data_IF_024684874497
#
_entry.id   IF_024684874497
#
_cell.length_a   1.000
_cell.length_b   1.000
_cell.length_c   1.000
_cell.angle_alpha   90.00
_cell.angle_beta   90.00
_cell.angle_gamma   90.00
#
_symmetry.space_group_name_H-M   'P 1'
#
loop_
_entity.id
_entity.type
_entity.pdbx_description
1 polymer ?
#
# COMPACT_ATOMS: atom_id res chain seq x y z
N UNK A 1 2.71 1.24 -5.34
CA UNK A 1 2.70 1.40 -4.00
C UNK A 1 1.29 2.80 -3.61
N UNK A 2 0.52 2.54 -2.70
CA UNK A 2 -0.85 3.13 -2.71
C UNK A 2 -1.19 4.51 -3.03
N UNK A 3 0.13 5.25 -2.50
CA UNK A 3 0.52 6.74 -2.97
C UNK A 3 2.19 6.92 -3.10
N UNK A 4 2.14 7.80 -3.82
CA UNK A 4 3.62 7.92 -3.55
C UNK A 4 4.43 9.02 -2.31
N UNK A 5 5.55 9.04 -2.03
CA UNK A 5 6.13 9.68 -0.98
C UNK A 5 6.29 10.96 -0.99
N UNK A 6 6.42 11.76 -2.11
CA UNK A 6 6.37 12.91 -2.62
C UNK A 6 4.83 12.99 -2.09
N UNK A 7 3.64 12.76 -2.86
CA UNK A 7 2.30 12.92 -2.60
C UNK A 7 1.79 12.64 -1.50
N UNK A 8 2.25 11.86 -0.35
CA UNK A 8 2.40 11.73 0.96
C UNK A 8 2.72 13.00 1.73
N UNK A 9 3.71 13.28 1.55
CA UNK A 9 4.22 14.60 1.77
C UNK A 9 3.90 15.76 1.48
N UNK A 10 2.97 15.64 0.42
CA UNK A 10 2.05 16.97 0.41
C UNK A 10 0.67 17.33 0.73
N UNK A 11 0.14 16.33 1.06
CA UNK A 11 -0.66 16.14 1.86
C UNK A 11 -1.16 15.97 3.94
N UNK A 12 0.19 15.69 3.98
CA UNK A 12 0.58 15.14 5.89
C UNK A 12 1.93 15.82 6.11
N UNK A 13 2.00 16.24 7.16
CA UNK A 13 3.40 16.62 7.74
C UNK A 13 3.63 15.24 8.42
N UNK A 14 4.87 14.77 7.69
CA UNK A 14 5.98 13.98 8.08
C UNK A 14 7.15 14.18 8.13
N UNK A 15 7.50 15.50 8.89
CA UNK A 15 8.70 16.21 9.60
C UNK A 15 9.02 14.85 10.37
N UNK A 16 10.61 14.81 10.26
CA UNK A 16 11.88 13.80 11.06
C UNK A 16 11.75 12.54 9.99
N UNK A 17 10.75 12.14 9.38
CA UNK A 17 10.86 10.61 8.81
C UNK A 17 11.64 11.29 7.25
N UNK A 18 12.62 9.89 6.95
CA UNK A 18 13.05 9.58 6.28
C UNK A 18 12.18 9.60 5.06
N UNK A 19 12.58 9.58 3.54
CA UNK A 19 11.62 8.83 2.42
C UNK A 19 12.02 7.62 2.67
N UNK A 20 12.57 6.74 2.77
CA UNK A 20 12.54 4.89 2.83
C UNK A 20 11.87 4.77 4.30
N UNK A 21 11.94 5.69 5.43
CA UNK A 21 11.19 5.20 6.35
C UNK A 21 9.61 5.36 6.03
N UNK A 22 9.30 6.54 5.26
CA UNK A 22 7.65 7.03 4.78
C UNK A 22 7.35 5.60 4.02
N UNK A 23 8.75 5.24 2.78
CA UNK A 23 8.14 4.56 2.03
C UNK A 23 7.48 2.98 2.04
N UNK A 24 8.62 2.50 3.66
CA UNK A 24 8.62 1.37 3.96
C UNK A 24 7.26 1.18 5.20
N UNK A 25 6.35 2.45 6.12
CA UNK A 25 5.57 2.89 6.46
C UNK A 25 4.11 2.98 5.32
N UNK A 26 4.51 3.48 3.95
CA UNK A 26 3.38 3.28 2.99
C UNK A 26 3.04 2.23 2.75
N UNK A 27 4.60 1.08 2.53
CA UNK A 27 4.06 -0.45 2.01
C UNK A 27 3.41 -1.05 3.18
N UNK A 28 3.82 -0.94 4.29
CA UNK A 28 2.80 -1.84 5.75
C UNK A 28 1.90 -1.67 5.33
N UNK A 29 1.11 -0.58 5.39
CA UNK A 29 0.11 0.32 5.46
C UNK A 29 -0.99 -0.27 4.49
N UNK A 30 -0.17 -0.08 3.01
CA UNK A 30 -0.84 -0.58 2.08
C UNK A 30 -1.72 -2.58 2.19
N UNK A 31 -0.17 -2.75 2.76
CA UNK A 31 -0.67 -4.16 3.24
C UNK A 31 -1.90 -4.65 3.67
N UNK A 32 -1.93 -3.69 5.34
CA UNK A 32 -2.62 -4.04 6.30
C UNK A 32 -4.27 -3.52 5.74
N UNK A 33 -4.45 -2.63 4.70
CA UNK A 33 -5.93 -2.25 4.12
C UNK A 33 -5.43 -3.45 3.42
N UNK A 34 -5.32 -4.15 2.70
CA UNK A 34 -4.92 -5.45 1.58
C UNK A 34 -5.73 -6.63 2.49
N UNK A 35 -5.10 -6.92 3.58
CA UNK A 35 -5.46 -7.85 4.61
C UNK A 35 -6.70 -7.30 5.05
N UNK A 36 -7.05 -6.41 5.85
CA UNK A 36 -8.06 -5.97 6.32
C UNK A 36 -9.35 -6.46 5.33
N UNK A 37 -9.28 -5.66 3.75
CA UNK A 37 -10.31 -5.89 3.11
C UNK A 37 -10.70 -7.16 2.53
N UNK A 38 -10.02 -7.91 2.05
CA UNK A 38 -9.55 -9.00 1.76
C UNK A 38 -9.84 -8.84 0.07
N UNK A 39 -9.31 -7.68 -0.23
CA UNK A 39 -9.45 -7.22 -1.32
C UNK A 39 -7.94 -6.50 -2.33
N UNK A 40 -7.58 -7.20 -3.39
CA UNK A 40 -6.20 -6.74 -3.53
C UNK A 40 -6.64 -5.53 -4.86
N UNK A 41 -7.52 -5.11 -4.75
CA UNK A 41 -7.93 -3.42 -5.86
C UNK A 41 -8.02 -3.54 -6.77
N UNK A 42 -7.98 -5.00 -7.79
CA UNK A 42 -7.62 -5.15 -9.13
C UNK A 42 -8.38 -4.25 -10.10
N UNK A 43 -7.85 -3.69 -10.59
CA UNK A 43 -8.85 -3.35 -11.92
C UNK A 43 -8.19 -4.23 -13.50
N UNK A 44 -9.41 -5.48 -13.49
CA UNK A 44 -9.62 -6.46 -14.32
C UNK A 44 -9.47 -5.88 -15.62
N UNK A 45 -10.03 -4.45 -16.01
CA UNK A 45 -10.05 -4.37 -17.38
C UNK A 45 -8.79 -3.85 -17.71
N UNK A 46 -7.72 -3.76 -17.14
CA UNK A 46 -6.08 -3.24 -16.98
C UNK A 46 -5.44 -5.01 -16.85
N UNK A 47 -5.44 -5.56 -17.98
CA UNK A 47 -4.74 -6.69 -16.96
C UNK A 47 -3.94 -7.69 -18.22
N UNK A 48 -3.25 -7.68 -18.63
CA UNK A 48 -2.02 -8.37 -19.53
C UNK A 48 -1.41 -9.86 -18.67
N UNK A 49 -0.94 -10.78 -19.59
CA UNK A 49 -0.01 -11.72 -19.83
C UNK A 49 1.37 -11.28 -20.23
N UNK A 50 1.99 -11.45 -19.41
CA UNK A 50 3.76 -10.84 -20.03
C UNK A 50 4.88 -11.49 -19.32
N UNK A 51 5.92 -11.79 -20.07
CA UNK A 51 7.24 -12.40 -20.29
C UNK A 51 8.21 -11.37 -19.64
N UNK A 52 9.08 -12.10 -17.90
CA UNK A 52 9.88 -11.19 -18.07
C UNK A 52 11.45 -11.03 -18.49
N UNK A 53 11.98 -10.53 -18.92
CA UNK A 53 13.47 -10.93 -19.40
C UNK A 53 14.58 -9.39 -19.21
N UNK A 54 15.27 -9.59 -18.04
CA UNK A 54 16.32 -8.59 -17.88
C UNK A 54 15.47 -7.45 -17.03
N UNK A 55 14.79 -7.70 -16.25
CA UNK A 55 13.85 -6.60 -15.63
C UNK A 55 12.61 -6.15 -16.59
N UNK A 56 12.54 -6.53 -17.49
CA UNK A 56 11.52 -5.60 -18.56
C UNK A 56 10.62 -6.97 -18.94
N UNK A 57 9.06 -5.98 -18.97
CA UNK A 57 7.98 -6.93 -19.08
C UNK A 57 7.22 -6.81 -20.35
N UNK A 58 7.11 -7.91 -20.91
CA UNK A 58 7.00 -7.57 -22.63
C UNK A 58 5.74 -8.47 -22.63
N UNK A 59 4.69 -8.14 -23.46
CA UNK A 59 3.52 -8.24 -23.78
C UNK A 59 2.89 -8.45 -25.10
N UNK A 60 1.77 -9.72 -25.20
CA UNK A 60 1.62 -9.36 -26.82
C UNK A 60 0.15 -8.61 -26.84
N UNK A 61 -0.46 -8.07 -25.81
CA UNK A 61 -1.31 -7.28 -25.35
C UNK A 61 -1.46 -5.58 -25.42
N UNK A 62 -1.79 -4.77 -25.56
CA UNK A 62 -1.23 -3.44 -25.50
C UNK A 62 -1.38 -3.27 -23.86
N UNK A 63 -0.22 -2.28 -23.68
CA UNK A 63 -0.04 -1.71 -22.25
C UNK A 63 -0.71 -0.54 -22.62
N UNK A 64 -1.89 -0.46 -21.13
CA UNK A 64 -2.10 0.90 -20.78
C UNK A 64 -1.92 1.51 -19.57
N UNK A 65 -0.72 1.00 -18.80
CA UNK A 65 -0.21 1.25 -17.84
C UNK A 65 0.60 2.65 -18.04
N UNK A 66 0.47 3.72 -16.75
CA UNK A 66 1.55 4.79 -16.84
C UNK A 66 2.81 4.41 -15.95
N UNK A 67 3.68 5.17 -16.29
CA UNK A 67 4.98 5.31 -14.66
C UNK A 67 4.24 5.90 -13.82
N UNK A 68 4.57 5.24 -12.40
CA UNK A 68 4.02 5.61 -11.56
C UNK A 68 2.91 4.63 -11.29
N UNK A 69 2.36 4.21 -11.96
CA UNK A 69 0.72 2.88 -11.39
C UNK A 69 1.70 2.02 -11.05
N UNK A 70 0.57 1.43 -10.18
CA UNK A 70 0.94 -0.04 -9.14
C UNK A 70 -0.25 -1.16 -10.05
N UNK A 71 1.13 -2.35 -9.95
CA UNK A 71 0.47 -3.47 -10.79
C UNK A 71 0.74 -4.61 -9.58
N UNK A 72 0.04 -5.52 -9.82
CA UNK A 72 0.33 -6.67 -9.43
C UNK A 72 0.43 -7.75 -10.03
N UNK A 73 1.72 -8.64 -10.12
CA UNK A 73 1.47 -10.04 -10.56
C UNK A 73 1.20 -11.10 -10.05
N UNK A 74 1.28 -11.87 -10.75
CA UNK A 74 0.46 -13.00 -9.84
C UNK A 74 0.71 -13.97 -10.94
N UNK A 75 0.23 -15.62 -10.46
CA UNK A 75 0.56 -16.82 -11.39
C UNK A 75 1.81 -16.89 -11.54
N UNK A 76 3.07 -16.13 -10.99
CA UNK A 76 4.21 -16.66 -11.15
C UNK A 76 5.32 -17.16 -10.11
N UNK A 77 6.21 -18.18 -10.55
CA UNK A 77 7.12 -18.64 -9.14
C UNK A 77 7.91 -17.83 -8.52
N UNK A 78 8.35 -16.58 -8.76
CA UNK A 78 9.37 -15.82 -8.31
C UNK A 78 9.06 -14.22 -8.12
N UNK A 79 7.90 -13.75 -8.98
CA UNK A 79 7.77 -11.92 -8.86
C UNK A 79 6.48 -12.04 -8.39
N UNK A 80 5.32 -12.79 -7.87
CA UNK A 80 4.19 -12.57 -6.94
C UNK A 80 4.48 -11.53 -6.28
N UNK A 81 3.75 -10.34 -6.50
CA UNK A 81 3.64 -8.91 -5.79
C UNK A 81 3.11 -8.00 -6.29
N UNK A 82 3.41 -7.14 -5.37
CA UNK A 82 3.29 -5.44 -6.09
C UNK A 82 4.62 -4.69 -6.53
N UNK A 83 4.35 -4.04 -7.86
CA UNK A 83 5.21 -3.72 -8.47
C UNK A 83 5.36 -1.84 -8.54
N UNK A 84 5.70 -1.20 -8.79
CA UNK A 84 5.74 0.21 -9.28
C UNK A 84 5.81 0.44 -10.71
N UNK A 85 5.41 0.54 -11.89
CA UNK A 85 6.07 1.00 -13.29
C UNK A 85 6.92 2.39 -13.43
N UNK A 86 7.80 1.73 -13.71
CA UNK A 86 9.04 2.99 -14.01
C UNK A 86 9.15 3.78 -14.91
N UNK A 87 9.06 2.74 -16.15
CA UNK A 87 8.96 3.64 -17.23
C UNK A 87 8.09 2.30 -18.78
N UNK A 88 7.49 3.12 -19.03
CA UNK A 88 6.85 2.31 -20.62
C UNK A 88 7.86 2.73 -21.64
N UNK A 89 8.21 1.10 -22.16
CA UNK A 89 9.30 1.80 -23.30
C UNK A 89 8.57 1.62 -24.54
N UNK A 90 7.37 0.56 -24.56
CA UNK A 90 6.66 0.80 -25.94
C UNK A 90 5.41 0.46 -25.23
N UNK A 91 4.19 0.22 -26.76
CA UNK A 91 2.74 -0.25 -26.85
C UNK A 91 3.07 -1.50 -25.67
N UNK A 92 3.96 -2.34 -25.91
CA UNK A 92 4.19 -4.10 -25.84
C UNK A 92 5.23 -3.87 -24.43
N UNK A 93 5.81 -2.82 -23.85
CA UNK A 93 7.01 -3.39 -23.09
C UNK A 93 7.10 -1.93 -21.93
N UNK A 94 7.24 -2.66 -20.84
CA UNK A 94 7.70 -1.56 -19.72
C UNK A 94 8.55 -2.15 -18.39
N UNK A 95 8.88 -1.57 -17.60
CA UNK A 95 10.05 -1.96 -16.47
C UNK A 95 9.46 -1.31 -15.69
N UNK A 96 10.05 -1.76 -13.64
CA UNK A 96 9.07 -1.78 -13.25
C UNK A 96 10.55 -1.28 -11.88
N UNK A 97 10.29 -0.52 -10.94
CA UNK A 97 11.16 -0.12 -10.01
C UNK A 97 12.18 -1.07 -9.44
N UNK A 98 11.05 -2.12 -9.11
CA UNK A 98 11.62 -3.62 -8.00
C UNK A 98 12.51 -4.32 -9.11
N UNK A 99 13.26 -4.92 -8.43
CA UNK A 99 14.33 -6.16 -9.09
C UNK A 99 13.12 -7.48 -8.85
N UNK A 100 13.40 -8.11 -10.40
CA UNK A 100 12.05 -9.21 -11.07
C UNK A 100 13.71 -10.14 -11.16
N UNK A 101 13.21 -11.47 -11.31
CA UNK A 101 13.48 -12.45 -12.24
C UNK A 101 13.23 -12.97 -13.34
N UNK A 102 13.72 -13.37 -14.37
CA UNK A 102 13.29 -13.87 -15.72
C UNK A 102 12.27 -14.69 -15.32
N UNK A 103 11.05 -14.82 -16.36
CA UNK A 103 9.97 -15.55 -16.29
C UNK A 103 9.20 -15.35 -17.15
N UNK A 104 8.48 -16.33 -17.59
CA UNK A 104 7.42 -16.79 -18.79
C UNK A 104 6.04 -16.67 -18.16
N UNK A 105 5.21 -16.51 -18.58
CA UNK A 105 3.56 -16.02 -18.27
C UNK A 105 3.13 -15.95 -17.51
N UNK A 106 3.17 -14.56 -16.77
CA UNK A 106 2.74 -14.09 -15.42
C UNK A 106 2.30 -12.67 -16.09
N UNK A 107 1.17 -13.11 -14.86
CA UNK A 107 -0.43 -11.92 -14.87
C UNK A 107 0.12 -10.81 -14.63
N UNK A 108 0.36 -9.50 -15.24
CA UNK A 108 -0.10 -8.11 -14.50
C UNK A 108 -1.15 -8.05 -14.69
N UNK A 109 -1.53 -6.79 -13.38
CA UNK A 109 -2.86 -6.61 -13.19
C UNK A 109 -2.49 -4.79 -12.31
N UNK A 110 -3.09 -4.04 -13.37
CA UNK A 110 -3.18 -2.72 -12.70
C UNK A 110 -4.09 -2.55 -11.34
N UNK A 111 -3.50 -1.95 -10.23
CA UNK A 111 -3.92 -1.76 -8.60
C UNK A 111 -4.53 -0.46 -9.18
N UNK A 112 -5.94 -0.20 -8.53
CA UNK A 112 -6.47 1.08 -8.31
C UNK A 112 -7.15 1.07 -6.88
N UNK A 113 -6.75 2.37 -6.41
CA UNK A 113 -7.46 2.31 -4.92
C UNK A 113 -8.13 3.95 -4.88
N UNK A 114 -9.20 3.57 -5.00
CA UNK A 114 -10.11 4.57 -4.91
C UNK A 114 -9.61 6.00 -3.37
N UNK A 115 -10.40 6.60 -3.80
CA UNK A 115 -9.74 8.22 -3.30
C UNK A 115 -9.90 7.91 -1.01
N UNK A 116 -11.32 7.78 -1.49
CA UNK A 116 -11.31 7.21 0.56
C UNK A 116 -10.55 6.48 1.15
N UNK A 117 -10.05 5.39 0.13
CA UNK A 117 -8.98 4.40 0.50
C UNK A 117 -7.41 5.10 0.84
N UNK A 118 -7.37 5.76 -0.19
CA UNK A 118 -6.06 6.30 0.01
C UNK A 118 -5.95 7.68 1.03
N UNK A 119 -6.68 8.12 1.43
CA UNK A 119 -7.61 9.10 2.56
C UNK A 119 -6.68 8.40 3.90
N UNK A 120 -7.65 7.11 3.55
CA UNK A 120 -7.49 6.36 5.44
C UNK A 120 -6.04 6.01 5.13
N UNK A 121 -5.75 5.29 4.02
CA UNK A 121 -3.80 5.20 4.40
C UNK A 121 -3.45 6.38 4.93
N UNK A 122 -3.61 7.96 4.18
CA UNK A 122 -2.29 8.59 4.60
C UNK A 122 -3.11 8.65 6.70
N UNK A 123 -3.96 8.97 6.98
CA UNK A 123 -4.71 8.74 8.44
C UNK A 123 -3.99 7.37 8.87
N UNK A 124 -3.93 6.62 8.72
CA UNK A 124 -3.06 5.67 9.35
C UNK A 124 -1.83 5.86 9.32
N UNK A 125 -1.26 6.58 8.40
CA UNK A 125 0.21 7.13 8.03
C UNK A 125 0.42 8.03 9.39
N UNK A 126 -0.30 9.23 9.51
CA UNK A 126 -0.28 9.62 10.36
C UNK A 126 -0.58 9.75 11.43
N UNK A 127 -1.54 8.57 12.03
CA UNK A 127 -1.79 7.86 13.22
C UNK A 127 0.05 7.26 13.97
N UNK A 128 0.01 6.23 12.81
CA UNK A 128 1.95 5.90 13.21
C UNK A 128 3.05 7.01 13.67
N UNK A 129 2.72 8.01 12.96
CA UNK A 129 3.67 9.16 13.18
C UNK A 129 3.30 9.54 14.75
N UNK A 130 1.86 9.72 15.02
CA UNK A 130 1.88 10.66 16.10
C UNK A 130 1.65 10.32 17.39
N UNK A 131 1.20 8.41 17.05
CA UNK A 131 1.18 7.77 18.47
C UNK A 131 1.58 6.33 18.64
N UNK A 132 2.46 6.24 17.62
CA UNK A 132 3.18 4.41 17.84
C UNK A 132 4.19 3.77 19.15
N UNK A 133 4.66 5.14 19.07
CA UNK A 133 6.06 5.33 20.34
C UNK A 133 4.96 5.48 21.35
N UNK A 134 3.39 5.63 21.86
CA UNK A 134 2.83 5.57 23.03
C UNK A 134 1.95 4.61 23.06
N UNK A 135 2.06 3.48 22.36
CA UNK A 135 1.69 1.97 22.28
C UNK A 135 2.04 1.61 23.60
N UNK A 136 0.79 0.83 24.20
CA UNK A 136 1.33 0.59 25.97
C UNK A 136 1.27 1.76 27.23
N UNK A 137 1.62 2.94 26.43
CA UNK A 137 1.39 3.53 27.81
C UNK A 137 -0.09 4.16 28.44
N UNK A 138 -0.77 3.65 29.33
CA UNK A 138 -2.12 4.31 29.51
C UNK A 138 -2.57 5.33 30.15
N UNK A 139 -1.45 6.08 30.95
CA UNK A 139 -1.14 7.49 31.40
C UNK A 139 0.01 8.12 31.77
N UNK A 140 0.39 9.43 31.25
CA UNK A 140 1.18 9.91 31.72
C UNK A 140 0.77 10.99 32.27
N UNK A 141 1.36 11.47 33.68
CA UNK A 141 1.42 12.48 34.29
C UNK A 141 2.41 13.60 34.60
N UNK A 142 2.61 14.40 34.09
CA UNK A 142 3.42 15.47 34.42
C UNK A 142 3.14 16.72 35.27
N UNK A 143 3.08 16.25 36.62
CA UNK A 143 3.20 17.80 37.83
C UNK A 143 1.47 17.81 37.73
N UNK A 144 0.60 19.21 37.31
CA UNK A 144 -0.65 18.93 37.42
C UNK A 144 -1.32 19.12 35.86
N UNK A 145 -0.75 17.99 35.12
CA UNK A 145 -1.19 17.71 33.23
C UNK A 145 -1.22 15.89 33.87
N UNK A 146 -2.41 15.14 33.04
CA UNK A 146 -2.51 13.83 33.46
C UNK A 146 -2.90 13.69 31.51
N UNK A 147 -2.14 12.94 31.17
CA UNK A 147 -2.81 12.51 29.88
C UNK A 147 -3.31 11.36 29.39
N UNK A 148 -4.40 10.87 29.05
CA UNK A 148 -4.86 9.65 28.84
C UNK A 148 -4.75 9.00 27.55
N UNK A 149 -3.93 8.16 27.13
CA UNK A 149 -3.65 7.82 25.65
C UNK A 149 -4.64 6.87 25.86
N UNK A 150 -5.04 6.49 24.15
CA UNK A 150 -6.10 5.56 23.55
C UNK A 150 -5.99 4.23 23.82
N UNK A 151 -6.26 3.51 24.95
CA UNK A 151 -6.23 2.06 25.25
C UNK A 151 -6.97 0.92 24.22
N UNK A 152 -5.41 0.45 23.73
CA UNK A 152 -5.70 -0.65 22.55
C UNK A 152 -6.03 -2.01 22.96
N UNK A 153 -6.04 -2.25 23.94
CA UNK A 153 -6.46 -3.39 24.42
C UNK A 153 -8.21 -3.26 24.49
N UNK A 154 -8.82 -4.43 25.26
CA UNK A 154 -10.49 -4.67 25.11
C UNK A 154 -10.82 -4.41 23.88
N UNK A 155 -10.84 -4.66 22.83
CA UNK A 155 -11.37 -4.83 21.44
C UNK A 155 -11.62 -3.45 20.27
N UNK A 156 -11.01 -2.88 20.88
CA UNK A 156 -10.91 -1.52 20.06
C UNK A 156 -9.87 -0.87 19.17
N UNK A 157 -8.91 -1.52 19.06
CA UNK A 157 -8.28 -1.60 17.45
C UNK A 157 -7.92 -3.19 17.16
N UNK A 158 -8.54 -2.95 16.22
CA UNK A 158 -7.84 -3.81 14.89
C UNK A 158 -6.44 -3.92 13.98
N UNK A 159 -6.12 -5.00 13.80
CA UNK A 159 -4.48 -4.73 13.25
C UNK A 159 -3.30 -4.28 13.39
N UNK A 160 -3.60 -3.82 15.18
CA UNK A 160 -2.39 -2.71 15.73
C UNK A 160 -3.18 -1.13 15.30
N UNK A 161 -4.07 -0.77 14.81
CA UNK A 161 -4.85 0.25 14.71
C UNK A 161 -6.14 0.78 15.68
N UNK A 162 -6.29 1.75 16.24
CA UNK A 162 -7.79 2.54 16.65
C UNK A 162 -8.93 1.78 15.46
N UNK A 163 -9.54 0.92 15.83
CA UNK A 163 -10.73 0.16 14.85
C UNK A 163 -11.92 1.63 14.35
N UNK A 164 -11.82 2.78 14.77
CA UNK A 164 -12.41 4.00 14.25
C UNK A 164 -11.77 4.33 13.05
N UNK A 165 -10.31 4.01 12.60
CA UNK A 165 -9.88 4.25 11.53
C UNK A 165 -9.66 3.11 10.44
N UNK A 166 -10.31 2.27 10.64
CA UNK A 166 -10.10 1.53 9.63
C UNK A 166 -12.24 1.21 9.27
N UNK A 167 -12.56 2.34 10.02
CA UNK A 167 -13.98 2.46 9.48
C UNK A 167 -14.30 2.67 8.28
N UNK A 168 -13.69 3.54 7.28
CA UNK A 168 -14.00 3.75 5.68
C UNK A 168 -13.14 2.27 5.34
N UNK A 169 -12.65 1.14 5.22
CA UNK A 169 -12.63 0.33 4.69
C UNK A 169 -13.28 -0.67 4.56
N UNK A 170 -14.99 -0.37 5.54
CA UNK A 170 -15.63 -1.53 5.55
C UNK A 170 -16.59 -2.22 4.29
N UNK A 171 -16.97 -1.02 3.44
CA UNK A 171 -17.17 -0.86 2.22
C UNK A 171 -16.46 -1.92 1.29
N UNK A 172 -15.09 -1.92 1.22
CA UNK A 172 -14.16 -2.96 0.50
C UNK A 172 -14.59 -4.15 0.67
N UNK A 173 -14.57 -4.48 2.36
CA UNK A 173 -14.66 -5.86 2.52
C UNK A 173 -15.20 -6.96 1.69
N UNK A 174 -14.12 -7.92 1.04
CA UNK A 174 -14.98 -8.87 0.54
C UNK A 174 -14.82 -10.24 1.55
N UNK A 175 -15.76 -10.93 1.00
CA UNK A 175 -15.66 -12.40 1.90
C UNK A 175 -14.24 -12.84 1.70
N UNK A 176 -13.86 -14.01 2.78
CA UNK A 176 -13.01 -15.09 2.69
C UNK A 176 -13.72 -16.49 2.02
N UNK A 177 -12.94 -16.81 1.28
CA UNK A 177 -13.61 -18.24 0.75
C UNK A 177 -12.74 -19.49 0.86
#
# INVERSE_FOLDING_TARGET
>A
MIISVEKAKSLIELDGWTDKKIEGKLKAVEQTIRAYTNNNFQDREFRVTACIRAGVFMSEALIVFEPGDTVQVSQSRHNNGLYTVAEVTDDLAFEVEEETRDEDDVLVTKVVYPADVIDCALNLLEWEKNNRDKVGIQSETLSRHSVTYFNMDGGNSVMGYPASLLGCLKAYRKARF
#
